data_IF_498240582655
#
_entry.id   IF_498240582655
#
_cell.length_a   1.000
_cell.length_b   1.000
_cell.length_c   1.000
_cell.angle_alpha   90.00
_cell.angle_beta   90.00
_cell.angle_gamma   90.00
#
_symmetry.space_group_name_H-M   'P 1'
#
loop_
_entity.id
_entity.type
_entity.pdbx_description
1 polymer ?
#
# COMPACT_ATOMS: atom_id res chain seq x y z
N UNK A 1 -1.43 -7.31 -12.61
CA UNK A 1 -2.01 -6.01 -11.89
C UNK A 1 -0.64 -5.25 -11.43
N UNK A 2 -0.57 -4.19 -10.35
CA UNK A 2 0.70 -4.43 -9.57
C UNK A 2 0.88 -4.98 -8.82
N UNK A 3 2.30 -5.53 -8.21
CA UNK A 3 2.19 -6.00 -7.30
C UNK A 3 1.72 -6.11 -5.67
N UNK A 4 1.56 -4.69 -5.19
CA UNK A 4 0.78 -4.12 -3.99
C UNK A 4 -0.81 -4.35 -4.85
N UNK A 5 -1.05 -4.48 -5.44
CA UNK A 5 -2.45 -3.91 -5.81
C UNK A 5 -3.35 -5.87 -5.56
N UNK A 6 -2.04 -6.31 -5.91
CA UNK A 6 -2.50 -7.99 -6.01
C UNK A 6 -2.23 -8.39 -4.59
N UNK A 7 -1.43 -7.97 -3.71
CA UNK A 7 -1.15 -8.17 -2.44
C UNK A 7 -2.45 -7.81 -1.55
N UNK A 8 -3.04 -6.64 -1.80
CA UNK A 8 -4.31 -5.84 -1.38
C UNK A 8 -5.46 -7.05 -1.56
N UNK A 9 -5.60 -7.25 -2.56
CA UNK A 9 -6.64 -8.08 -2.79
C UNK A 9 -6.80 -9.22 -2.52
N UNK A 10 -5.78 -10.26 -2.00
CA UNK A 10 -5.45 -11.29 -1.60
C UNK A 10 -5.20 -11.35 -0.25
N UNK A 11 -5.35 -10.10 0.45
CA UNK A 11 -5.25 -10.47 1.80
C UNK A 11 -6.00 -9.94 2.68
N UNK A 12 -7.35 -9.16 1.70
CA UNK A 12 -8.19 -8.40 2.05
C UNK A 12 -9.34 -8.12 1.56
N UNK A 13 -10.32 -9.19 1.52
CA UNK A 13 -11.12 -9.48 0.76
C UNK A 13 -12.47 -8.64 0.78
N UNK A 14 -12.57 -7.45 1.47
CA UNK A 14 -13.31 -6.55 1.86
C UNK A 14 -12.78 -5.59 0.95
N UNK A 15 -11.69 -5.00 0.27
CA UNK A 15 -11.04 -4.11 -0.29
C UNK A 15 -11.21 -4.04 -2.16
N UNK A 16 -11.88 -2.94 -1.98
CA UNK A 16 -12.12 -2.54 -3.82
C UNK A 16 -10.96 -1.99 -4.33
N UNK A 17 -9.88 -2.70 -4.74
CA UNK A 17 -8.67 -2.25 -5.14
C UNK A 17 -8.38 -1.83 -6.55
N UNK A 18 -8.45 -0.40 -6.65
CA UNK A 18 -8.36 -0.27 -8.51
C UNK A 18 -6.87 0.13 -9.06
N UNK A 19 -5.93 -0.21 -9.80
CA UNK A 19 -5.06 0.25 -10.22
C UNK A 19 -5.41 1.57 -11.20
N UNK A 20 -4.58 2.49 -10.63
CA UNK A 20 -4.89 4.58 -11.07
C UNK A 20 -3.54 4.05 -12.03
N UNK A 21 -2.62 4.06 -11.37
CA UNK A 21 -1.51 4.29 -12.17
C UNK A 21 -0.03 3.00 -11.74
N UNK A 22 0.45 2.57 -12.28
CA UNK A 22 1.74 1.25 -12.35
C UNK A 22 2.96 1.72 -13.19
N UNK A 23 4.02 2.59 -12.67
CA UNK A 23 5.15 2.93 -13.87
C UNK A 23 6.22 2.48 -12.86
N UNK A 24 7.43 2.71 -13.47
CA UNK A 24 8.65 2.22 -12.84
C UNK A 24 9.99 4.04 -12.87
N UNK A 25 10.20 4.00 -12.16
CA UNK A 25 11.25 5.28 -12.09
C UNK A 25 12.83 5.02 -11.92
N UNK A 26 13.30 4.62 -12.65
CA UNK A 26 15.01 4.15 -12.44
C UNK A 26 14.49 2.72 -12.15
N UNK A 27 15.43 2.64 -10.91
CA UNK A 27 15.15 1.34 -10.22
C UNK A 27 13.86 1.04 -9.67
N UNK A 28 13.03 2.30 -9.00
CA UNK A 28 11.54 2.44 -8.52
C UNK A 28 10.72 2.06 -9.17
N UNK A 29 9.72 1.13 -8.16
CA UNK A 29 8.47 0.86 -8.74
C UNK A 29 7.38 1.76 -7.92
N UNK A 30 6.24 2.47 -8.68
CA UNK A 30 5.78 3.14 -8.13
C UNK A 30 3.88 2.93 -8.27
N UNK A 31 3.51 2.22 -7.33
CA UNK A 31 1.74 2.08 -7.59
C UNK A 31 1.09 2.93 -6.65
N UNK A 32 0.22 3.42 -7.90
CA UNK A 32 -1.04 4.13 -7.09
C UNK A 32 -2.23 3.76 -7.44
N UNK A 33 -3.12 3.10 -6.10
CA UNK A 33 -4.64 2.73 -6.35
C UNK A 33 -5.33 3.38 -5.76
N UNK A 34 -6.69 3.29 -6.27
CA UNK A 34 -7.76 3.52 -5.39
C UNK A 34 -8.34 2.34 -4.81
N UNK A 35 -8.37 2.41 -3.48
CA UNK A 35 -9.04 1.89 -2.48
C UNK A 35 -10.28 2.29 -1.65
N UNK A 36 -11.16 0.91 -1.74
CA UNK A 36 -12.75 1.78 -1.42
C UNK A 36 -12.97 0.20 -0.14
N UNK A 37 -13.16 0.61 0.84
CA UNK A 37 -14.08 0.22 1.83
C UNK A 37 -15.02 0.64 2.73
N UNK A 38 -16.12 -0.03 2.44
CA UNK A 38 -17.34 0.49 2.94
C UNK A 38 -18.12 1.60 2.16
N UNK A 39 -18.47 2.79 2.58
CA UNK A 39 -18.68 4.01 1.58
C UNK A 39 -17.36 4.93 2.13
N UNK A 40 -16.26 4.70 2.66
CA UNK A 40 -14.95 5.47 2.33
C UNK A 40 -13.72 4.84 1.48
N UNK A 41 -13.60 6.00 0.80
CA UNK A 41 -11.92 5.81 -0.30
C UNK A 41 -11.27 6.57 0.09
N UNK A 42 -9.50 5.71 -0.21
CA UNK A 42 -8.64 6.28 -0.11
C UNK A 42 -7.80 6.24 -1.14
N UNK A 43 -6.35 6.80 -1.31
CA UNK A 43 -5.65 6.94 -2.55
C UNK A 43 -4.23 6.15 -1.84
N UNK A 44 -3.81 5.15 -2.06
CA UNK A 44 -2.58 4.68 -1.32
C UNK A 44 -1.58 4.20 -2.76
N UNK A 45 -0.53 5.46 -2.61
CA UNK A 45 0.97 4.89 -3.17
C UNK A 45 1.92 4.11 -2.59
N UNK A 46 2.46 3.19 -3.40
CA UNK A 46 3.29 2.73 -2.68
C UNK A 46 4.69 2.20 -3.41
N UNK A 47 5.78 2.64 -3.14
CA UNK A 47 7.00 2.81 -3.98
C UNK A 47 8.12 1.71 -3.37
N UNK A 48 8.69 1.07 -3.78
CA UNK A 48 9.49 0.26 -3.76
C UNK A 48 10.77 -0.41 -4.31
N UNK A 49 11.44 -0.50 -4.21
CA UNK A 49 13.15 -0.55 -4.87
C UNK A 49 14.10 -1.57 -4.07
N UNK A 50 13.80 -2.93 -4.97
CA UNK A 50 15.01 -3.72 -4.81
C UNK A 50 16.69 -3.43 -4.41
N UNK A 51 16.65 -3.92 -3.19
CA UNK A 51 18.23 -3.41 -2.74
C UNK A 51 18.95 -4.82 -2.78
N UNK A 52 20.31 -5.00 -2.16
CA UNK A 52 21.19 -6.50 -2.30
C UNK A 52 20.49 -7.38 -0.98
N UNK A 53 20.53 -8.73 -1.58
CA UNK A 53 20.25 -9.04 -0.77
C UNK A 53 18.64 -9.46 -0.49
N UNK A 54 17.76 -9.27 -1.48
CA UNK A 54 16.80 -9.19 -0.84
C UNK A 54 15.72 -7.96 0.08
N UNK A 55 16.04 -7.33 0.16
CA UNK A 55 15.86 -5.87 0.98
C UNK A 55 15.20 -5.56 -0.26
N UNK A 56 14.17 -4.98 0.58
CA UNK A 56 13.47 -3.39 -0.29
C UNK A 56 13.70 -2.10 0.34
N UNK A 57 13.97 -1.29 -0.22
CA UNK A 57 13.33 0.00 0.63
C UNK A 57 12.33 0.69 -0.20
N UNK A 58 11.12 1.12 0.68
CA UNK A 58 9.61 1.47 0.21
C UNK A 58 9.29 2.21 1.26
N UNK A 59 8.15 2.98 0.61
CA UNK A 59 7.33 3.96 1.13
C UNK A 59 5.97 3.50 0.86
N UNK A 60 4.92 3.96 1.81
CA UNK A 60 3.50 3.53 1.80
C UNK A 60 2.85 5.02 2.11
N UNK A 61 1.98 5.39 0.84
CA UNK A 61 1.61 6.87 1.50
C UNK A 61 0.24 6.49 1.29
N UNK A 62 -0.65 6.65 2.34
CA UNK A 62 -2.04 6.85 2.29
C UNK A 62 -2.83 8.05 2.67
N UNK A 63 -3.43 8.23 1.36
CA UNK A 63 -4.40 9.72 1.86
C UNK A 63 -6.00 9.36 1.47
N UNK A 64 -6.56 10.00 2.35
CA UNK A 64 -7.75 10.11 2.31
C UNK A 64 -8.71 11.76 2.46
N UNK A 65 -9.68 12.35 2.35
CA UNK A 65 -9.78 14.03 1.91
C UNK A 65 -9.23 14.22 3.52
N UNK A 66 -9.30 13.48 4.82
CA UNK A 66 -9.26 14.30 5.86
C UNK A 66 -7.73 13.67 6.67
N UNK A 67 -7.12 12.84 6.00
CA UNK A 67 -6.08 12.29 6.52
C UNK A 67 -4.89 11.85 5.52
N UNK A 68 -3.76 11.81 5.98
CA UNK A 68 -2.54 11.81 4.92
C UNK A 68 -1.28 10.78 5.78
N UNK A 69 -0.75 9.81 5.69
CA UNK A 69 0.15 8.92 6.78
C UNK A 69 1.31 8.38 5.34
N UNK A 70 2.19 8.70 5.62
CA UNK A 70 3.33 8.22 5.29
C UNK A 70 4.11 7.16 6.24
N UNK A 71 4.26 5.62 5.55
CA UNK A 71 5.43 5.03 6.37
C UNK A 71 6.44 4.44 5.51
N UNK A 72 7.51 4.34 5.80
CA UNK A 72 8.75 4.13 5.06
C UNK A 72 9.85 2.99 5.93
N UNK A 73 10.58 2.07 5.07
CA UNK A 73 11.40 1.46 5.95
C UNK A 73 12.45 0.50 4.99
N UNK A 74 13.00 -0.37 5.18
CA UNK A 74 13.95 -0.99 4.74
C UNK A 74 13.98 -2.34 5.22
N UNK A 75 13.03 -3.42 4.78
CA UNK A 75 13.01 -4.56 5.32
C UNK A 75 13.14 -5.87 4.03
N UNK A 76 13.19 -7.17 4.55
CA UNK A 76 13.03 -8.11 3.75
C UNK A 76 11.48 -8.35 3.31
N UNK A 77 11.37 -8.79 2.07
CA UNK A 77 10.07 -9.08 1.22
C UNK A 77 9.14 -9.46 2.23
N UNK A 78 8.82 -10.02 3.38
CA UNK A 78 7.98 -10.93 3.87
C UNK A 78 7.47 -10.11 5.29
N UNK A 79 8.40 -9.44 5.66
CA UNK A 79 8.28 -8.11 7.05
C UNK A 79 7.89 -7.17 6.30
N UNK A 80 8.13 -6.62 4.78
CA UNK A 80 7.74 -5.86 4.22
C UNK A 80 6.10 -5.96 4.17
N UNK A 81 6.16 -6.96 3.56
CA UNK A 81 4.35 -7.59 3.54
C UNK A 81 3.45 -7.41 4.56
N UNK A 82 3.94 -7.82 5.64
CA UNK A 82 3.61 -7.73 7.12
C UNK A 82 3.52 -6.83 7.42
N UNK A 83 4.08 -5.65 7.70
CA UNK A 83 4.20 -4.19 7.91
C UNK A 83 2.92 -3.14 7.45
N UNK A 84 3.02 -3.36 5.35
CA UNK A 84 2.12 -2.98 4.91
C UNK A 84 0.82 -3.50 5.40
N UNK A 85 0.30 -4.77 5.79
CA UNK A 85 -0.86 -5.75 6.15
C UNK A 85 -1.28 -4.78 6.88
N UNK A 86 -0.21 -4.81 8.55
CA UNK A 86 -0.79 -4.18 9.61
C UNK A 86 -1.01 -2.23 9.89
N UNK A 87 -0.52 -1.92 8.99
CA UNK A 87 -0.88 -0.20 8.53
C UNK A 87 -2.37 -0.38 7.82
N UNK A 88 -2.21 -1.07 6.70
CA UNK A 88 -3.24 -0.99 6.05
C UNK A 88 -4.89 -1.08 6.99
N UNK A 89 -4.57 -2.60 7.73
CA UNK A 89 -5.96 -2.65 8.96
C UNK A 89 -5.76 -1.80 9.74
N UNK A 90 -4.98 -0.97 9.96
CA UNK A 90 -5.18 -0.17 11.28
C UNK A 90 -5.76 1.34 10.66
N UNK A 91 -5.56 1.50 9.57
CA UNK A 91 -6.13 2.59 8.95
C UNK A 91 -7.79 2.45 8.62
N UNK A 92 -7.95 1.20 8.29
CA UNK A 92 -9.27 0.55 7.90
C UNK A 92 -10.12 0.61 9.27
N UNK A 93 -9.65 0.06 10.20
CA UNK A 93 -10.40 -0.45 11.61
C UNK A 93 -10.55 1.46 12.66
N UNK A 94 -9.69 2.52 11.68
CA UNK A 94 -9.69 3.97 12.22
C UNK A 94 -11.00 4.69 11.12
N UNK A 95 -11.45 4.24 10.06
CA UNK A 95 -12.66 4.36 8.99
C UNK A 95 -13.52 3.41 9.55
N UNK A 96 -13.68 2.71 9.82
CA UNK A 96 -14.93 1.82 10.76
C UNK A 96 -15.15 2.66 11.64
N UNK A 97 -14.83 3.22 12.37
CA UNK A 97 -15.36 4.63 13.74
C UNK A 97 -16.02 6.19 13.29
N UNK A 98 -15.76 5.87 12.38
CA UNK A 98 -16.26 7.61 12.02
C UNK A 98 -17.69 7.30 11.19
#
# INVERSE_FOLDING_TARGET
MGYFAEMLKGEFEELDVKDIYTTKLGNRNIEILEVSVYDTKFLAMFQSEEKKHGLYLWSLIITSANNTRTIRGIDLLDTLKMRIKENVRAIMEGMEKD
#
